data_IF_626546484825
#
_entry.id   IF_626546484825
#
_cell.length_a   1.000
_cell.length_b   1.000
_cell.length_c   1.000
_cell.angle_alpha   90.00
_cell.angle_beta   90.00
_cell.angle_gamma   90.00
#
_symmetry.space_group_name_H-M   'P 1'
#
loop_
_entity.id
_entity.type
_entity.pdbx_description
1 polymer ?
#
# COMPACT_ATOMS: atom_id res chain seq x y z
N UNK A 1 14.58 36.47 6.77
CA UNK A 1 15.80 35.60 5.70
C UNK A 1 15.76 34.48 6.37
N UNK A 2 13.76 33.64 6.18
CA UNK A 2 14.02 32.24 6.75
C UNK A 2 15.51 31.05 6.40
N UNK A 3 15.92 30.63 6.96
CA UNK A 3 17.56 29.78 6.71
C UNK A 3 16.90 28.61 5.74
N UNK A 4 17.09 28.83 4.78
CA UNK A 4 16.96 27.85 3.40
C UNK A 4 17.59 26.38 3.97
N UNK A 5 18.62 26.53 4.62
CA UNK A 5 18.81 25.47 5.29
C UNK A 5 18.19 24.63 6.44
N UNK A 6 17.37 25.11 7.04
CA UNK A 6 16.53 24.82 8.41
C UNK A 6 15.23 24.26 7.00
N UNK A 7 15.15 24.92 6.20
CA UNK A 7 14.20 23.95 4.96
C UNK A 7 14.07 22.49 4.54
N UNK A 8 15.31 22.63 4.04
CA UNK A 8 16.07 21.04 3.40
C UNK A 8 15.82 20.21 4.45
N UNK A 9 16.64 20.68 5.77
CA UNK A 9 16.50 19.18 6.76
C UNK A 9 15.05 18.71 7.35
N UNK A 10 13.54 19.83 6.91
CA UNK A 10 12.41 19.95 7.86
C UNK A 10 11.57 18.53 6.52
N UNK A 11 11.85 19.22 5.03
CA UNK A 11 11.54 18.22 3.83
C UNK A 11 11.85 17.31 3.51
N UNK A 12 13.60 16.98 4.41
CA UNK A 12 14.46 15.69 4.15
C UNK A 12 13.62 14.23 5.44
N UNK A 13 13.14 15.21 6.75
CA UNK A 13 12.62 14.17 7.53
C UNK A 13 11.40 13.91 7.24
N UNK A 14 10.16 15.05 6.75
CA UNK A 14 8.99 14.44 6.36
C UNK A 14 8.94 13.38 4.87
N UNK A 15 9.82 13.66 4.53
CA UNK A 15 9.99 12.41 3.65
C UNK A 15 10.46 11.20 3.70
N UNK A 16 11.00 10.95 4.68
CA UNK A 16 11.57 10.09 4.85
C UNK A 16 10.46 8.97 6.10
N UNK A 17 9.70 10.15 6.91
CA UNK A 17 8.12 9.78 7.37
C UNK A 17 7.45 9.60 6.63
N UNK A 18 6.47 10.09 5.37
CA UNK A 18 5.89 9.66 4.34
C UNK A 18 6.10 8.56 3.59
N UNK A 19 7.65 8.28 3.60
CA UNK A 19 7.96 6.87 2.81
C UNK A 19 7.85 5.39 3.74
N UNK A 20 7.94 6.01 5.15
CA UNK A 20 7.78 5.01 6.05
C UNK A 20 6.24 4.46 6.30
N UNK A 21 5.20 5.52 6.49
CA UNK A 21 3.69 5.24 6.36
C UNK A 21 3.41 4.31 4.59
N UNK A 22 3.66 4.80 3.77
CA UNK A 22 3.81 4.38 3.09
C UNK A 22 4.01 2.80 2.84
N UNK A 23 4.90 2.12 3.05
CA UNK A 23 6.10 1.06 3.63
C UNK A 23 5.01 0.47 4.45
N UNK A 24 4.45 0.77 5.05
CA UNK A 24 3.84 0.05 6.30
C UNK A 24 2.31 -0.29 6.19
N UNK A 25 1.72 1.01 5.61
CA UNK A 25 0.48 0.50 5.04
C UNK A 25 0.11 -0.22 3.91
N UNK A 26 1.09 -0.32 2.81
CA UNK A 26 1.60 -0.80 1.68
C UNK A 26 1.60 -2.25 2.31
N UNK A 27 2.63 -2.75 3.35
CA UNK A 27 3.01 -4.35 3.62
C UNK A 27 1.33 -4.93 4.67
N UNK A 28 0.60 -3.81 4.75
CA UNK A 28 -0.38 -4.61 5.90
C UNK A 28 -1.64 -4.46 4.42
N UNK A 29 -1.85 -3.43 3.60
CA UNK A 29 -2.52 -3.69 2.59
C UNK A 29 -2.46 -5.31 1.80
N UNK A 30 -1.09 -5.45 1.53
CA UNK A 30 -0.77 -6.98 1.09
C UNK A 30 -1.27 -7.83 1.79
N UNK A 31 -1.49 -7.85 3.04
CA UNK A 31 -1.58 -9.03 4.10
C UNK A 31 -3.02 -9.25 3.97
N UNK A 32 -3.84 -7.87 4.04
CA UNK A 32 -5.37 -8.10 4.47
C UNK A 32 -6.19 -8.90 2.87
N UNK A 33 -5.26 -7.94 1.83
CA UNK A 33 -5.78 -8.04 0.79
C UNK A 33 -5.54 -10.06 0.01
N UNK A 34 -4.82 -10.17 0.37
CA UNK A 34 -4.07 -11.60 0.30
C UNK A 34 -4.77 -12.71 1.20
N UNK A 35 -5.48 -12.38 2.37
CA UNK A 35 -5.82 -13.17 3.53
C UNK A 35 -7.76 -12.88 2.84
N UNK A 36 -7.82 -12.17 2.10
CA UNK A 36 -9.53 -12.02 1.66
C UNK A 36 -9.56 -12.85 0.40
N UNK A 37 -8.54 -12.92 -0.26
CA UNK A 37 -8.31 -13.63 -1.49
C UNK A 37 -8.33 -14.73 -0.97
N UNK A 38 -7.61 -15.68 0.07
CA UNK A 38 -7.59 -16.88 0.59
C UNK A 38 -8.88 -16.85 1.14
N UNK A 39 -9.95 -16.35 1.76
CA UNK A 39 -11.12 -16.46 2.35
C UNK A 39 -11.51 -16.68 1.49
N UNK A 40 -11.95 -16.16 0.10
CA UNK A 40 -13.00 -16.45 -0.76
C UNK A 40 -12.79 -17.83 -1.85
N UNK A 41 -11.42 -18.02 -1.93
CA UNK A 41 -10.91 -19.21 -2.43
C UNK A 41 -11.03 -20.46 -1.75
N UNK A 42 -10.86 -20.64 -0.10
CA UNK A 42 -11.07 -21.79 0.58
C UNK A 42 -12.64 -22.03 1.21
N UNK A 43 -13.56 -20.99 0.84
CA UNK A 43 -15.24 -20.82 1.25
C UNK A 43 -15.66 -21.05 -0.05
N UNK A 44 -16.60 -22.69 -0.22
CA UNK A 44 -16.82 -22.61 -1.89
C UNK A 44 -18.82 -22.38 -1.65
N UNK A 45 -19.11 -21.59 -0.13
CA UNK A 45 -19.89 -20.90 0.12
C UNK A 45 -20.05 -19.32 -0.21
N UNK A 46 -18.29 -18.73 -0.75
CA UNK A 46 -18.68 -16.98 -0.98
C UNK A 46 -18.07 -17.40 -2.34
N UNK A 47 -18.22 -18.31 -3.09
CA UNK A 47 -17.44 -18.42 -4.86
C UNK A 47 -19.37 -18.16 -5.72
N UNK A 48 -19.90 -17.04 -4.79
CA UNK A 48 -20.80 -16.49 -5.55
C UNK A 48 -20.70 -15.18 -6.46
N UNK A 49 -21.26 -14.77 -7.14
CA UNK A 49 -21.13 -13.35 -7.96
C UNK A 49 -20.49 -12.04 -7.11
N UNK A 50 -20.89 -12.36 -5.67
CA UNK A 50 -20.10 -11.33 -5.04
C UNK A 50 -19.25 -11.78 -4.51
N UNK A 51 -18.78 -12.81 -4.38
CA UNK A 51 -17.72 -13.28 -3.85
C UNK A 51 -16.31 -12.90 -4.99
N UNK A 52 -16.50 -13.09 -6.26
CA UNK A 52 -16.04 -13.02 -7.73
C UNK A 52 -15.59 -11.69 -7.26
N UNK A 53 -16.47 -10.99 -7.13
CA UNK A 53 -16.09 -9.60 -7.23
C UNK A 53 -15.43 -8.40 -6.42
N UNK A 54 -15.58 -9.14 -5.07
CA UNK A 54 -14.68 -8.81 -3.88
C UNK A 54 -13.12 -9.53 -4.22
N UNK A 55 -13.09 -10.34 -4.55
CA UNK A 55 -11.59 -11.67 -5.35
C UNK A 55 -11.08 -10.28 -6.42
N UNK A 56 -11.77 -9.95 -7.28
CA UNK A 56 -10.99 -8.88 -8.71
C UNK A 56 -10.88 -7.60 -7.71
N UNK A 57 -11.57 -7.22 -6.87
CA UNK A 57 -11.13 -6.03 -6.22
C UNK A 57 -9.83 -6.15 -5.29
N UNK A 58 -9.75 -7.28 -4.41
CA UNK A 58 -8.70 -7.71 -3.72
C UNK A 58 -7.15 -7.77 -4.48
N UNK A 59 -7.83 -8.19 -5.88
CA UNK A 59 -6.46 -8.66 -6.45
C UNK A 59 -5.89 -7.47 -7.24
N UNK A 60 -6.87 -6.22 -7.74
CA UNK A 60 -6.42 -4.89 -8.47
C UNK A 60 -5.73 -4.45 -7.32
N UNK A 61 -6.20 -4.39 -5.63
CA UNK A 61 -5.68 -3.57 -4.44
C UNK A 61 -4.35 -4.15 -4.76
N UNK A 62 -4.18 -5.30 -4.69
CA UNK A 62 -2.80 -5.92 -4.36
C UNK A 62 -1.84 -5.68 -5.41
N UNK A 63 -1.86 -5.29 -6.47
CA UNK A 63 -1.21 -4.77 -7.56
C UNK A 63 -1.02 -3.37 -7.57
N UNK A 64 -2.32 -2.48 -7.11
CA UNK A 64 -1.84 -1.33 -6.83
C UNK A 64 -1.20 -1.04 -5.27
N UNK A 65 -1.17 -1.96 -4.66
CA UNK A 65 -0.09 -1.60 -3.49
C UNK A 65 1.22 -1.80 -3.70
N UNK A 66 1.59 -2.72 -4.17
CA UNK A 66 3.01 -3.24 -5.51
C UNK A 66 3.43 -2.11 -6.09
N UNK A 67 2.16 -1.15 -6.16
CA UNK A 67 3.32 -0.28 -7.11
C UNK A 67 3.64 0.75 -6.02
N UNK A 68 2.85 1.15 -4.89
CA UNK A 68 2.96 2.34 -3.99
C UNK A 68 3.99 1.45 -2.73
N UNK A 69 4.92 -0.04 -2.87
CA UNK A 69 5.71 -0.18 -2.13
C UNK A 69 6.99 -0.62 -2.87
N UNK A 70 7.02 -0.66 -4.00
CA UNK A 70 7.76 -0.79 -5.10
C UNK A 70 8.40 0.46 -5.41
N UNK A 71 8.09 1.41 -6.13
CA UNK A 71 8.20 2.78 -7.13
C UNK A 71 7.87 4.45 -5.99
N UNK A 72 6.45 4.00 -5.10
CA UNK A 72 6.00 5.38 -4.61
C UNK A 72 7.11 5.42 -2.87
N UNK A 73 7.41 4.43 -2.46
CA UNK A 73 8.40 4.81 -1.00
C UNK A 73 9.61 4.51 -1.53
N UNK A 74 10.12 4.56 -2.35
CA UNK A 74 11.98 4.91 -2.73
C UNK A 74 11.67 5.83 -3.56
N UNK A 75 10.65 6.41 -4.59
CA UNK A 75 10.92 7.39 -5.27
C UNK A 75 10.88 8.47 -4.07
N UNK A 76 10.07 8.58 -2.93
CA UNK A 76 9.84 9.40 -1.88
C UNK A 76 10.85 9.62 -1.12
N UNK A 77 12.03 8.70 -0.98
CA UNK A 77 13.41 8.84 -0.23
C UNK A 77 14.38 9.45 -1.35
N UNK A 78 14.16 9.12 -2.79
CA UNK A 78 15.07 10.15 -3.76
C UNK A 78 15.11 11.35 -3.78
#
# INVERSE_FOLDING_TARGET
MINFSSTAMYVHTENIVVSGIIAVVGVFGLVSNSGAIIAVRYNPTLRNSFGLLCLSLSVSNMANLMVFVFWCAPVTLL
#
